data_IF_157587338825
#
_entry.id   IF_157587338825
#
_cell.length_a   1.000
_cell.length_b   1.000
_cell.length_c   1.000
_cell.angle_alpha   90.00
_cell.angle_beta   90.00
_cell.angle_gamma   90.00
#
_symmetry.space_group_name_H-M   'P 1'
#
loop_
_entity.id
_entity.type
_entity.pdbx_description
1 polymer ?
#
# COMPACT_ATOMS: atom_id res chain seq x y z
N UNK A 1 -7.96 21.83 8.05
CA UNK A 1 -8.37 20.45 7.58
C UNK A 1 -6.69 20.04 6.56
N UNK A 2 -5.95 19.13 7.39
CA UNK A 2 -5.28 18.31 6.99
C UNK A 2 -4.79 17.83 5.65
N UNK A 3 -5.18 17.97 4.19
CA UNK A 3 -4.87 17.62 3.01
C UNK A 3 -3.75 16.37 2.96
N UNK A 4 -2.75 16.47 3.80
CA UNK A 4 -1.84 15.27 4.20
C UNK A 4 -2.04 14.14 3.94
N UNK A 5 -3.16 13.29 4.89
CA UNK A 5 -3.36 11.93 4.19
C UNK A 5 -3.98 11.55 2.77
N UNK A 6 -4.36 12.72 2.13
CA UNK A 6 -4.41 11.82 0.34
C UNK A 6 -3.14 12.71 -0.45
N UNK A 7 -2.53 13.15 -0.31
CA UNK A 7 -1.15 13.50 -0.95
C UNK A 7 -0.06 12.63 -1.21
N UNK A 8 0.16 12.17 0.15
CA UNK A 8 1.52 11.35 1.18
C UNK A 8 2.44 12.29 0.96
N UNK A 9 2.42 13.64 1.17
CA UNK A 9 3.83 14.49 0.66
C UNK A 9 3.70 15.28 -0.18
N UNK A 10 2.64 14.98 -1.28
CA UNK A 10 2.83 15.63 -2.81
C UNK A 10 1.56 16.75 -2.23
N UNK A 11 1.13 17.36 -0.85
CA UNK A 11 0.77 18.65 -0.39
C UNK A 11 0.15 19.81 -1.98
N UNK A 12 1.14 20.29 -2.50
CA UNK A 12 1.21 21.21 -3.10
C UNK A 12 0.37 20.90 -4.63
N UNK A 13 0.21 19.68 -4.71
CA UNK A 13 0.33 19.22 -6.15
C UNK A 13 -1.45 19.99 -7.06
N UNK A 14 -0.97 20.54 -7.70
CA UNK A 14 -2.44 21.28 -8.60
C UNK A 14 -3.10 20.08 -8.91
N UNK A 15 -3.09 19.11 -9.36
CA UNK A 15 -3.88 17.61 -9.70
C UNK A 15 -3.25 15.92 -9.58
N UNK A 16 -4.00 15.05 -9.08
CA UNK A 16 -3.85 13.89 -8.88
C UNK A 16 -4.95 12.97 -9.69
N UNK A 17 -4.04 11.92 -10.63
CA UNK A 17 -4.99 11.62 -11.36
C UNK A 17 -4.84 9.63 -11.23
N UNK A 18 -5.69 8.92 -11.22
CA UNK A 18 -5.88 7.47 -10.80
C UNK A 18 -6.63 7.18 -11.48
N UNK A 19 -5.88 5.81 -11.92
CA UNK A 19 -6.07 4.85 -12.78
C UNK A 19 -5.95 3.42 -11.98
N UNK A 20 -7.36 2.57 -12.02
CA UNK A 20 -6.94 1.53 -11.30
C UNK A 20 -7.61 0.45 -12.02
N UNK A 21 -7.21 -0.96 -12.27
CA UNK A 21 -7.73 -2.44 -13.02
C UNK A 21 -7.78 -3.29 -11.99
N UNK A 22 -8.72 -4.37 -12.04
CA UNK A 22 -8.48 -5.41 -10.73
C UNK A 22 -9.40 -6.44 -11.04
N UNK A 23 -8.89 -7.51 -11.54
CA UNK A 23 -9.50 -9.00 -11.56
C UNK A 23 -9.73 -10.10 -10.86
N UNK A 24 -10.64 -10.61 -10.41
CA UNK A 24 -10.27 -12.35 -9.58
C UNK A 24 -11.07 -13.01 -10.58
N UNK A 25 -10.50 -14.75 -9.90
CA UNK A 25 -10.63 -15.74 -11.24
C UNK A 25 -10.32 -16.92 -9.60
N UNK A 26 -12.06 -17.32 -9.95
CA UNK A 26 -11.73 -18.48 -8.68
C UNK A 26 -12.07 -19.40 -9.02
N UNK A 27 -10.66 -20.41 -8.64
CA UNK A 27 -10.97 -22.17 -8.99
C UNK A 27 -11.30 -23.14 -7.90
N UNK A 28 -12.40 -23.40 -7.76
CA UNK A 28 -12.71 -24.54 -6.58
C UNK A 28 -12.73 -23.64 -5.05
N UNK A 29 -10.98 -23.87 -4.46
CA UNK A 29 -11.38 -23.55 -3.29
C UNK A 29 -10.34 -22.26 -2.99
N UNK A 30 -9.56 -22.14 -4.09
CA UNK A 30 -8.82 -20.88 -4.59
C UNK A 30 -9.36 -19.47 -5.16
N UNK A 31 -9.01 -18.54 -4.86
CA UNK A 31 -9.17 -17.12 -5.63
C UNK A 31 -8.76 -16.21 -5.70
N UNK A 32 -7.93 -16.33 -7.39
CA UNK A 32 -6.76 -15.73 -7.50
C UNK A 32 -7.20 -14.21 -7.92
N UNK A 33 -6.33 -12.92 -7.05
CA UNK A 33 -6.64 -11.98 -7.62
C UNK A 33 -5.23 -11.75 -7.94
N UNK A 34 -5.52 -9.86 -8.99
CA UNK A 34 -4.52 -9.13 -9.52
C UNK A 34 -5.17 -7.47 -9.71
N UNK A 35 -4.35 -6.69 -9.63
CA UNK A 35 -4.54 -5.10 -9.54
C UNK A 35 -3.30 -4.87 -10.12
N UNK A 36 -3.99 -3.60 -10.68
CA UNK A 36 -2.74 -2.32 -11.07
C UNK A 36 -3.69 -0.94 -10.98
N UNK A 37 -2.45 -0.26 -10.07
CA UNK A 37 -2.74 1.10 -10.30
C UNK A 37 -1.62 2.04 -10.59
N UNK A 38 -1.85 2.97 -11.21
CA UNK A 38 -1.15 3.87 -11.64
C UNK A 38 -2.08 5.68 -10.99
N UNK A 39 -0.96 6.41 -10.07
CA UNK A 39 -1.16 7.09 -9.40
C UNK A 39 -0.07 8.40 -9.64
N UNK A 40 -0.32 9.64 -10.51
CA UNK A 40 -0.27 10.43 -11.18
C UNK A 40 -0.17 11.74 -10.28
N UNK A 41 0.69 12.52 -9.45
CA UNK A 41 1.15 13.97 -8.98
C UNK A 41 1.52 14.70 -9.95
N UNK A 42 0.89 15.76 -10.45
CA UNK A 42 1.34 16.48 -11.31
C UNK A 42 1.36 18.40 -10.47
N UNK A 43 2.10 18.67 -11.59
CA UNK A 43 2.69 20.34 -10.80
C UNK A 43 2.88 20.61 -9.57
N UNK A 44 3.69 19.57 -8.72
CA UNK A 44 3.61 20.16 -7.47
C UNK A 44 5.13 20.83 -7.19
N UNK A 45 4.78 21.79 -5.77
CA UNK A 45 6.08 22.52 -5.55
C UNK A 45 7.00 22.03 -4.97
N UNK A 46 8.73 22.14 -4.99
CA UNK A 46 9.53 21.96 -4.19
C UNK A 46 9.98 22.48 -3.62
N UNK A 47 10.97 22.59 -2.33
CA UNK A 47 11.79 23.86 -1.92
C UNK A 47 12.70 24.77 -3.04
N UNK A 48 12.44 24.09 -3.73
CA UNK A 48 13.12 25.09 -4.53
C UNK A 48 12.57 26.03 -6.21
N UNK A 49 11.34 25.78 -5.98
CA UNK A 49 9.93 26.65 -6.98
C UNK A 49 9.90 25.89 -8.24
N UNK A 50 10.81 24.82 -8.14
CA UNK A 50 10.43 24.21 -9.43
C UNK A 50 9.36 23.17 -9.22
N UNK A 51 8.52 23.17 -10.83
CA UNK A 51 7.08 21.90 -10.44
C UNK A 51 7.08 21.09 -11.07
N UNK A 52 7.18 19.93 -10.31
CA UNK A 52 7.40 18.34 -10.71
C UNK A 52 6.46 17.20 -11.02
N UNK A 53 6.36 16.39 -11.45
CA UNK A 53 5.39 15.33 -11.90
C UNK A 53 6.39 13.89 -11.12
N UNK A 54 5.04 13.42 -10.18
CA UNK A 54 5.40 11.92 -9.59
C UNK A 54 4.47 11.22 -10.21
N UNK A 55 5.03 9.93 -10.62
CA UNK A 55 4.26 8.91 -11.05
C UNK A 55 4.55 7.60 -9.93
N UNK A 56 3.16 6.74 -9.27
CA UNK A 56 3.71 5.47 -8.58
C UNK A 56 2.88 4.63 -9.59
N UNK A 57 3.43 3.41 -9.45
CA UNK A 57 2.76 2.23 -10.58
C UNK A 57 3.24 1.08 -9.65
N UNK A 58 1.46 0.68 -9.23
CA UNK A 58 1.68 -0.59 -8.00
C UNK A 58 1.05 -1.93 -8.56
N UNK A 59 1.69 -2.84 -8.85
CA UNK A 59 1.10 -4.22 -9.48
C UNK A 59 0.73 -4.87 -7.93
N UNK A 60 -0.09 -5.56 -8.10
CA UNK A 60 -0.47 -7.02 -6.90
C UNK A 60 -1.18 -8.02 -7.21
N UNK A 61 -0.56 -8.45 -6.51
CA UNK A 61 -1.06 -10.23 -6.75
C UNK A 61 -1.44 -10.79 -5.46
N UNK A 62 -2.18 -11.57 -5.38
CA UNK A 62 -3.03 -12.46 -4.05
C UNK A 62 -3.48 -13.80 -4.17
N UNK A 63 -3.58 -14.58 -3.22
CA UNK A 63 -4.41 -15.82 -3.60
C UNK A 63 -4.66 -16.02 -1.93
N UNK A 64 -6.70 -16.52 -2.12
CA UNK A 64 -6.56 -16.67 -0.73
C UNK A 64 -7.53 -18.23 -1.31
N UNK A 65 -7.49 -19.15 0.00
CA UNK A 65 -7.54 -20.59 0.06
C UNK A 65 -8.46 -20.52 1.03
N UNK A 66 -9.71 -21.23 0.82
CA UNK A 66 -10.51 -21.34 1.71
C UNK A 66 -10.55 -22.81 2.31
N UNK A 67 -9.85 -22.72 3.33
CA UNK A 67 -9.00 -24.09 4.12
C UNK A 67 -10.19 -25.38 4.53
N UNK A 68 -11.43 -24.45 4.97
CA UNK A 68 -12.40 -25.43 5.85
C UNK A 68 -13.81 -23.89 5.57
N UNK A 69 -15.10 -24.54 5.64
CA UNK A 69 -15.98 -23.50 5.59
C UNK A 69 -15.81 -22.50 6.42
N UNK A 70 -15.49 -22.35 7.52
CA UNK A 70 -14.96 -20.97 8.61
C UNK A 70 -13.38 -20.97 8.64
N UNK A 71 -12.62 -21.30 7.47
CA UNK A 71 -11.19 -20.70 7.60
C UNK A 71 -10.49 -20.04 6.20
N UNK A 72 -10.47 -18.72 6.19
CA UNK A 72 -9.49 -18.54 4.78
C UNK A 72 -8.29 -18.36 5.26
N UNK A 73 -7.25 -18.49 4.53
CA UNK A 73 -5.60 -17.94 4.45
C UNK A 73 -5.09 -17.63 2.91
N UNK A 74 -4.49 -16.75 3.13
CA UNK A 74 -4.54 -15.54 2.03
C UNK A 74 -2.82 -14.94 1.80
N UNK A 75 -2.60 -15.18 1.20
CA UNK A 75 -0.97 -14.65 1.20
C UNK A 75 -1.13 -13.83 -0.39
N UNK A 76 -0.04 -12.09 -0.22
CA UNK A 76 -0.06 -11.13 -1.23
C UNK A 76 1.04 -11.07 -1.44
N UNK A 77 1.18 -10.20 -2.67
CA UNK A 77 2.66 -9.19 -2.79
C UNK A 77 2.23 -8.21 -4.03
N UNK A 78 2.82 -7.32 -3.24
CA UNK A 78 2.24 -5.62 -4.24
C UNK A 78 4.00 -5.32 -4.10
N UNK A 79 4.36 -4.62 -5.29
CA UNK A 79 5.40 -4.08 -5.97
C UNK A 79 4.98 -2.79 -6.41
N UNK A 80 5.28 -1.65 -5.67
CA UNK A 80 5.24 -0.21 -6.12
C UNK A 80 6.34 0.36 -6.52
N UNK A 81 6.35 1.34 -7.92
CA UNK A 81 7.52 1.88 -8.01
C UNK A 81 7.29 3.43 -8.72
N UNK A 82 7.64 4.29 -7.87
CA UNK A 82 8.05 5.97 -7.51
C UNK A 82 8.79 6.56 -8.78
N UNK A 83 8.39 7.28 -9.91
CA UNK A 83 9.36 7.45 -10.74
C UNK A 83 9.23 9.05 -11.11
N UNK A 84 9.67 10.34 -10.63
CA UNK A 84 9.45 11.77 -10.83
C UNK A 84 11.04 12.65 -10.99
N UNK A 85 11.00 13.44 -11.00
CA UNK A 85 11.98 14.50 -11.09
C UNK A 85 13.09 14.40 -10.09
N UNK A 86 12.72 14.41 -9.03
CA UNK A 86 13.56 13.80 -7.64
C UNK A 86 12.90 12.56 -7.11
N UNK A 87 12.27 11.79 -7.56
CA UNK A 87 11.52 10.57 -6.55
C UNK A 87 12.13 9.37 -7.30
N UNK A 88 13.26 8.41 -7.09
CA UNK A 88 12.98 7.00 -8.09
C UNK A 88 12.85 5.98 -6.57
N UNK A 89 11.96 5.49 -5.79
CA UNK A 89 11.37 4.26 -5.36
C UNK A 89 10.95 3.28 -5.32
N UNK A 90 11.06 2.04 -4.55
CA UNK A 90 10.24 0.97 -4.84
C UNK A 90 10.02 1.00 -3.50
N UNK A 91 8.97 -0.10 -3.53
CA UNK A 91 8.41 -0.84 -2.43
C UNK A 91 8.08 -2.26 -2.69
N UNK A 92 8.80 -3.16 -2.21
CA UNK A 92 8.21 -4.80 -1.84
C UNK A 92 7.13 -4.75 -0.88
N UNK A 93 6.14 -5.58 -0.87
CA UNK A 93 5.79 -5.94 0.14
C UNK A 93 5.01 -7.28 0.18
N UNK A 94 4.94 -7.59 0.86
CA UNK A 94 4.55 -9.14 1.28
C UNK A 94 3.44 -9.17 2.52
N UNK A 95 2.22 -10.08 2.34
CA UNK A 95 1.00 -9.73 3.48
C UNK A 95 0.78 -11.09 3.41
N UNK A 96 0.41 -11.90 4.79
CA UNK A 96 0.42 -13.01 5.07
C UNK A 96 -1.39 -12.87 5.84
N UNK A 97 -2.32 -13.60 5.59
CA UNK A 97 -3.70 -13.70 6.56
C UNK A 97 -4.00 -14.62 6.83
N UNK A 98 -5.17 -14.92 7.67
CA UNK A 98 -6.35 -15.80 7.98
C UNK A 98 -7.35 -15.58 8.85
N UNK A 99 -8.04 -15.76 8.29
CA UNK A 99 -9.40 -15.54 9.00
C UNK A 99 -10.35 -16.45 9.53
N UNK A 100 -11.13 -16.71 10.56
CA UNK A 100 -11.51 -17.49 11.34
C UNK A 100 -13.00 -17.37 11.40
N UNK A 101 -14.78 -17.44 10.53
CA UNK A 101 -15.67 -17.34 11.26
C UNK A 101 -15.80 -18.01 12.23
N UNK A 102 -16.20 -17.52 13.30
CA UNK A 102 -17.06 -17.77 14.60
C UNK A 102 -18.90 -18.27 14.30
N UNK A 103 -18.50 -17.14 13.40
CA UNK A 103 -20.38 -17.29 12.85
C UNK A 103 -20.65 -16.14 12.04
N UNK A 104 -21.79 -16.31 11.52
CA UNK A 104 -22.14 -15.50 10.16
C UNK A 104 -21.67 -13.80 10.10
N UNK A 105 -21.59 -13.44 11.53
CA UNK A 105 -21.58 -12.16 11.76
C UNK A 105 -20.04 -11.91 12.47
N UNK A 106 -19.34 -12.94 12.98
CA UNK A 106 -18.19 -13.03 13.80
C UNK A 106 -17.36 -13.55 12.92
N UNK A 107 -15.96 -12.58 13.13
CA UNK A 107 -14.92 -13.50 12.35
C UNK A 107 -13.82 -13.11 13.45
N UNK A 108 -12.94 -13.91 13.77
CA UNK A 108 -11.21 -13.89 14.18
C UNK A 108 -10.31 -13.68 12.83
N UNK A 109 -9.37 -12.32 12.80
CA UNK A 109 -8.64 -12.27 11.74
C UNK A 109 -6.76 -12.41 12.29
N UNK A 110 -5.64 -12.85 11.55
CA UNK A 110 -4.70 -12.99 11.74
C UNK A 110 -3.91 -12.11 10.59
N UNK A 111 -3.22 -11.12 10.76
CA UNK A 111 -2.70 -10.28 9.37
C UNK A 111 -0.85 -10.25 9.86
N UNK A 112 -0.15 -10.66 8.70
CA UNK A 112 1.46 -10.26 9.20
C UNK A 112 1.42 -9.74 7.63
N UNK A 113 2.36 -8.88 7.76
CA UNK A 113 3.32 -7.87 6.59
C UNK A 113 4.58 -7.73 6.67
N UNK A 114 5.19 -7.76 5.58
CA UNK A 114 6.57 -6.99 5.53
C UNK A 114 6.93 -6.22 4.25
N UNK A 115 7.57 -4.88 4.67
CA UNK A 115 7.84 -4.03 3.45
C UNK A 115 9.44 -3.81 3.34
N UNK A 116 9.51 -3.20 2.63
CA UNK A 116 10.96 -3.06 1.91
C UNK A 116 10.91 -2.02 0.89
N UNK A 117 11.05 -0.69 1.35
CA UNK A 117 11.61 0.02 0.47
C UNK A 117 12.92 0.37 -0.08
N UNK A 118 13.23 0.90 -1.16
CA UNK A 118 14.40 1.55 -1.84
C UNK A 118 14.54 2.69 -2.91
N UNK A 119 15.19 3.20 -2.79
CA UNK A 119 15.34 4.48 -3.53
C UNK A 119 15.20 5.37 -2.66
N UNK A 120 14.75 7.03 -3.16
CA UNK A 120 14.58 8.00 -2.58
C UNK A 120 13.53 8.53 -2.57
N UNK A 121 12.64 9.24 -1.91
CA UNK A 121 11.47 10.40 -2.12
C UNK A 121 11.86 11.59 -1.25
N UNK A 122 10.33 12.18 -1.66
CA UNK A 122 10.41 13.59 -0.67
C UNK A 122 9.83 13.41 0.43
N UNK A 123 10.64 13.81 1.47
CA UNK A 123 10.09 14.18 2.49
C UNK A 123 8.90 15.02 2.66
N UNK A 124 8.04 14.68 3.42
CA UNK A 124 6.56 15.26 3.92
C UNK A 124 7.06 16.45 4.09
N UNK A 125 7.83 16.55 5.42
CA UNK A 125 7.81 17.79 6.16
C UNK A 125 8.57 18.95 5.76
N UNK A 126 9.95 18.64 4.85
CA UNK A 126 10.77 19.77 4.45
C UNK A 126 10.51 19.58 2.84
N UNK A 127 10.35 18.82 2.07
CA UNK A 127 10.51 18.93 0.99
C UNK A 127 11.61 18.62 0.22
N UNK A 128 12.43 18.16 1.01
CA UNK A 128 14.18 17.61 0.51
C UNK A 128 13.89 16.49 0.49
N UNK A 129 14.94 16.02 -1.25
CA UNK A 129 14.88 14.64 -1.41
C UNK A 129 15.59 13.68 -0.04
N UNK A 130 15.05 12.47 0.29
CA UNK A 130 15.72 11.41 1.43
C UNK A 130 15.57 10.26 1.18
N UNK A 131 15.94 9.28 1.59
CA UNK A 131 16.17 7.83 1.50
C UNK A 131 14.87 7.32 1.91
N UNK A 132 14.17 6.75 1.11
CA UNK A 132 13.08 6.14 1.27
C UNK A 132 12.32 5.26 2.22
N UNK A 133 11.69 4.96 3.02
CA UNK A 133 11.50 4.35 4.21
C UNK A 133 10.30 3.63 3.95
N UNK A 134 10.40 2.29 4.67
CA UNK A 134 8.98 1.64 4.81
C UNK A 134 8.20 2.02 5.17
N UNK A 135 6.78 1.73 4.99
CA UNK A 135 5.66 2.59 5.51
C UNK A 135 4.19 1.66 4.82
N UNK A 136 3.73 0.89 6.48
CA UNK A 136 2.89 0.08 6.22
C UNK A 136 1.66 0.12 6.74
N UNK A 137 0.25 0.25 6.67
CA UNK A 137 -0.66 0.63 7.26
C UNK A 137 -1.36 2.37 7.17
N UNK A 138 -1.75 2.47 8.34
CA UNK A 138 -2.27 4.08 8.17
C UNK A 138 -1.20 5.26 7.88
N UNK A 139 -1.32 6.31 7.80
CA UNK A 139 -0.79 7.42 7.41
C UNK A 139 0.10 8.11 8.82
N UNK A 140 1.41 8.22 8.82
CA UNK A 140 2.26 8.50 10.02
C UNK A 140 2.75 6.91 10.58
N UNK A 141 2.85 6.29 10.38
CA UNK A 141 3.22 4.96 10.69
C UNK A 141 4.48 4.54 10.08
N UNK A 142 5.53 5.48 9.70
CA UNK A 142 6.58 5.16 8.74
C UNK A 142 7.82 4.68 9.58
N UNK A 143 8.42 3.51 9.22
CA UNK A 143 9.43 2.76 9.71
C UNK A 143 10.54 4.03 10.00
N UNK A 144 11.80 3.75 10.96
CA UNK A 144 12.62 4.90 10.58
C UNK A 144 13.75 4.09 10.31
N UNK A 145 13.64 3.57 9.19
CA UNK A 145 14.24 2.16 8.08
C UNK A 145 13.64 1.83 6.89
N UNK A 146 14.74 1.26 6.19
CA UNK A 146 13.66 0.97 4.82
C UNK A 146 12.98 -0.35 4.35
N UNK A 147 12.95 -0.81 5.74
CA UNK A 147 12.12 -1.93 6.70
C UNK A 147 11.24 -2.02 7.24
N UNK A 148 10.01 -2.65 7.47
CA UNK A 148 8.80 -2.55 8.42
C UNK A 148 8.36 -4.19 8.30
N UNK A 149 8.06 -4.61 9.53
CA UNK A 149 7.16 -5.67 9.74
C UNK A 149 6.42 -5.14 10.64
N UNK A 150 4.93 -5.88 9.98
CA UNK A 150 3.72 -5.65 11.28
C UNK A 150 2.66 -7.06 10.96
N UNK A 151 2.84 -7.02 12.68
CA UNK A 151 1.44 -7.90 12.70
C UNK A 151 0.01 -7.64 13.36
N UNK A 152 -1.27 -7.69 13.35
CA UNK A 152 -2.07 -7.75 13.62
C UNK A 152 -2.95 -8.32 14.05
N UNK A 153 -4.03 -8.73 15.30
CA UNK A 153 -4.94 -10.08 15.81
C UNK A 153 -6.44 -8.94 15.74
N UNK A 154 -7.31 -9.44 15.52
CA UNK A 154 -8.33 -8.68 15.74
C UNK A 154 -9.83 -9.68 15.39
N UNK A 155 -10.87 -9.25 16.45
CA UNK A 155 -11.98 -9.54 16.09
C UNK A 155 -12.90 -8.78 15.44
N UNK A 156 -13.83 -9.03 14.38
CA UNK A 156 -14.85 -7.98 13.72
C UNK A 156 -16.03 -8.88 14.20
N UNK A 157 -17.15 -7.87 14.21
CA UNK A 157 -18.75 -8.20 14.07
C UNK A 157 -19.59 -7.38 13.49
N UNK A 158 -20.01 -7.91 12.80
CA UNK A 158 -21.21 -7.35 11.86
C UNK A 158 -22.45 -7.07 12.50
N UNK A 159 -23.12 -6.12 12.71
CA UNK A 159 -24.39 -6.26 13.15
C UNK A 159 -25.59 -6.10 11.84
#
# INVERSE_FOLDING_TARGET
>A
MDSEGITGGFVSANSMQIIRAAGDYVFRNFTFGVSYSNVQYNNYATSFGDQNNTKFNTGQVYVNYQLTPATIIGAGYDYTKGNGNNVTVAYNQFSLGADYFLSKHTDLYVLAGYQKASGNTISATSGDVVAAVASMGDFGNDASTNKQAMGMVGIRHKF
#
